data_IF_502960133661
#
_entry.id   IF_502960133661
#
_cell.length_a   1.000
_cell.length_b   1.000
_cell.length_c   1.000
_cell.angle_alpha   90.00
_cell.angle_beta   90.00
_cell.angle_gamma   90.00
#
_symmetry.space_group_name_H-M   'P 1'
#
loop_
_entity.id
_entity.type
_entity.pdbx_description
1 polymer ?
#
# COMPACT_ATOMS: atom_id res chain seq x y z
N UNK A 1 14.60 -17.47 18.28
CA UNK A 1 15.18 -16.23 18.15
C UNK A 1 14.05 -14.83 18.11
N UNK A 2 13.68 -14.47 18.62
CA UNK A 2 12.84 -13.59 18.62
C UNK A 2 13.01 -12.84 17.27
N UNK A 3 12.06 -12.34 16.07
CA UNK A 3 12.16 -11.46 15.34
C UNK A 3 12.50 -10.10 15.61
N UNK A 4 13.41 -9.55 14.65
CA UNK A 4 13.76 -8.18 15.18
C UNK A 4 12.79 -7.46 14.56
N UNK A 5 12.22 -6.24 15.28
CA UNK A 5 11.37 -5.42 14.06
C UNK A 5 11.68 -5.13 12.31
N UNK A 6 13.12 -4.89 12.48
CA UNK A 6 13.36 -4.78 11.25
C UNK A 6 13.08 -5.78 10.27
N UNK A 7 13.09 -7.16 10.82
CA UNK A 7 13.27 -8.30 9.98
C UNK A 7 11.56 -8.66 9.85
N UNK A 8 10.34 -8.07 10.84
CA UNK A 8 9.12 -7.51 11.22
C UNK A 8 8.33 -6.96 9.92
N UNK A 9 8.87 -5.78 9.31
CA UNK A 9 8.77 -4.78 8.90
C UNK A 9 9.16 -5.19 7.37
N UNK A 10 10.05 -5.76 6.99
CA UNK A 10 10.80 -6.18 5.94
C UNK A 10 9.72 -7.24 5.23
N UNK A 11 9.53 -8.06 6.57
CA UNK A 11 8.10 -9.00 5.99
C UNK A 11 7.05 -8.68 4.96
N UNK A 12 6.57 -7.85 5.76
CA UNK A 12 5.62 -7.02 5.02
C UNK A 12 5.68 -6.05 4.33
N UNK A 13 6.47 -5.20 3.70
CA UNK A 13 6.99 -4.87 2.53
C UNK A 13 7.48 -5.74 1.30
N UNK A 14 8.13 -6.86 1.79
CA UNK A 14 8.28 -8.03 0.40
C UNK A 14 6.55 -8.22 0.02
N UNK A 15 6.01 -8.98 1.38
CA UNK A 15 4.49 -9.55 0.80
C UNK A 15 4.01 -8.25 -0.21
N UNK A 16 3.87 -6.85 0.34
CA UNK A 16 3.08 -5.94 -0.24
C UNK A 16 3.16 -5.94 -1.53
N UNK A 17 5.11 -5.62 -2.15
CA UNK A 17 5.09 -5.91 -2.92
C UNK A 17 4.98 -7.14 -3.91
N UNK A 18 5.00 -8.67 -3.05
CA UNK A 18 4.38 -9.73 -4.02
C UNK A 18 2.70 -9.75 -4.70
N UNK A 19 2.26 -8.77 -3.59
CA UNK A 19 0.38 -8.24 -3.85
C UNK A 19 0.33 -7.53 -4.96
N UNK A 20 1.51 -6.54 -4.97
CA UNK A 20 1.56 -5.51 -6.41
C UNK A 20 2.28 -6.09 -7.50
N UNK A 21 2.60 -7.30 -7.73
CA UNK A 21 3.54 -7.61 -8.80
C UNK A 21 3.14 -8.92 -9.21
N UNK A 22 2.28 -8.90 -10.18
CA UNK A 22 1.82 -10.45 -11.07
C UNK A 22 2.76 -10.21 -12.18
N UNK A 23 3.06 -11.91 -12.16
CA UNK A 23 4.07 -12.44 -14.11
C UNK A 23 5.51 -11.14 -13.93
N UNK A 24 5.96 -10.21 -12.71
CA UNK A 24 7.00 -10.20 -13.20
C UNK A 24 6.69 -7.72 -14.00
N UNK A 25 5.20 -7.80 -13.75
CA UNK A 25 4.84 -6.76 -14.30
C UNK A 25 4.05 -6.24 -12.98
N UNK A 26 4.29 -4.86 -12.96
CA UNK A 26 3.52 -4.17 -11.71
C UNK A 26 1.94 -3.79 -12.44
N UNK A 27 1.03 -4.71 -11.16
CA UNK A 27 -0.01 -4.76 -11.62
C UNK A 27 -0.93 -4.37 -10.21
N UNK A 28 -1.50 -3.03 -10.55
CA UNK A 28 -2.24 -2.25 -9.06
C UNK A 28 -3.42 -2.72 -9.51
N UNK A 29 -4.59 -2.85 -8.80
CA UNK A 29 -5.62 -3.15 -8.38
C UNK A 29 -6.43 -2.08 -7.62
N UNK A 30 -6.81 -1.14 -8.05
CA UNK A 30 -7.73 -0.17 -6.86
C UNK A 30 -8.81 -0.56 -6.29
N UNK A 31 -9.53 -1.82 -6.73
CA UNK A 31 -10.34 -2.42 -6.28
C UNK A 31 -10.07 -2.96 -5.23
N UNK A 32 -8.76 -3.87 -5.16
CA UNK A 32 -8.23 -4.34 -3.69
C UNK A 32 -8.03 -3.64 -2.84
N UNK A 33 -8.79 -3.85 -1.33
CA UNK A 33 -8.41 -2.74 -0.42
C UNK A 33 -7.06 -2.52 0.40
N UNK A 34 -6.28 -3.87 0.17
CA UNK A 34 -4.47 -3.92 0.40
C UNK A 34 -3.71 -2.82 -0.57
N UNK A 35 -4.28 -2.85 -1.87
CA UNK A 35 -3.60 -1.78 -2.83
C UNK A 35 -4.45 -0.12 -2.19
N UNK A 36 -5.49 -0.06 -2.67
CA UNK A 36 -6.30 0.93 -2.21
C UNK A 36 -5.38 1.77 -0.75
N UNK A 37 -5.85 0.52 0.15
CA UNK A 37 -5.33 1.26 1.40
C UNK A 37 -3.61 1.38 1.94
N UNK A 38 -2.99 0.89 0.75
CA UNK A 38 -1.66 1.15 0.63
C UNK A 38 -1.39 2.59 -0.26
N UNK A 39 -1.56 3.09 -1.15
CA UNK A 39 -1.93 3.73 -2.09
C UNK A 39 -2.10 5.50 -1.66
N UNK A 40 -1.63 6.27 -1.23
CA UNK A 40 -2.13 7.76 -0.81
C UNK A 40 -2.78 8.42 -2.35
N UNK A 41 -1.64 8.42 -3.33
CA UNK A 41 -2.70 9.37 -4.51
C UNK A 41 -2.04 8.26 -5.79
N UNK A 42 -3.25 8.70 -6.52
CA UNK A 42 -2.49 8.16 -7.73
C UNK A 42 -3.73 8.95 -9.24
N UNK A 43 -2.68 8.98 -10.24
CA UNK A 43 -3.00 10.09 -11.21
C UNK A 43 -4.03 11.69 -10.66
N UNK A 44 -3.17 12.44 -10.06
CA UNK A 44 -3.35 14.01 -9.38
C UNK A 44 -4.89 13.99 -8.39
N UNK A 45 -5.40 12.28 -8.30
CA UNK A 45 -6.29 12.21 -6.68
C UNK A 45 -5.94 11.83 -5.48
N UNK A 46 -6.48 12.12 -4.68
CA UNK A 46 -6.17 10.98 -3.44
C UNK A 46 -6.83 10.07 -3.29
N UNK A 47 -6.59 8.50 -3.64
CA UNK A 47 -7.54 7.50 -3.94
C UNK A 47 -7.51 6.77 -2.13
N UNK A 48 -6.68 7.18 -1.31
CA UNK A 48 -6.73 6.66 0.01
C UNK A 48 -7.78 7.23 0.90
N UNK A 49 -9.03 7.05 1.18
CA UNK A 49 -10.22 7.67 1.82
C UNK A 49 -9.43 8.10 3.22
N UNK A 50 -9.25 8.10 4.06
CA UNK A 50 -8.45 8.28 5.55
C UNK A 50 -8.06 10.04 4.72
N UNK A 51 -6.79 9.49 3.89
CA UNK A 51 -5.90 10.86 3.49
C UNK A 51 -6.73 11.60 2.88
N UNK A 52 -7.60 11.45 2.68
CA UNK A 52 -8.68 12.30 1.87
C UNK A 52 -9.57 13.03 3.23
N UNK A 53 -10.13 12.26 4.04
CA UNK A 53 -10.64 13.52 4.91
C UNK A 53 -9.52 14.06 5.79
N UNK A 54 -8.36 13.36 5.92
CA UNK A 54 -7.54 14.59 6.68
C UNK A 54 -7.25 15.60 5.79
N UNK A 55 -7.10 15.78 4.56
CA UNK A 55 -6.97 16.77 3.77
C UNK A 55 -7.44 17.75 3.35
N UNK A 56 -8.91 17.26 3.47
CA UNK A 56 -10.05 17.92 3.42
C UNK A 56 -10.66 19.06 4.38
N UNK A 57 -10.14 18.50 6.04
CA UNK A 57 -10.20 18.75 7.30
C UNK A 57 -9.45 20.40 7.59
N UNK A 58 -8.60 20.75 6.32
CA UNK A 58 -8.10 22.35 6.68
C UNK A 58 -9.39 23.18 6.60
#
# INVERSE_FOLDING_TARGET
MPLTTSQLYARNVANLLLHLVKDGAIALDFADEITKGACVTHGGEIVNERAKQMAGAA
#
